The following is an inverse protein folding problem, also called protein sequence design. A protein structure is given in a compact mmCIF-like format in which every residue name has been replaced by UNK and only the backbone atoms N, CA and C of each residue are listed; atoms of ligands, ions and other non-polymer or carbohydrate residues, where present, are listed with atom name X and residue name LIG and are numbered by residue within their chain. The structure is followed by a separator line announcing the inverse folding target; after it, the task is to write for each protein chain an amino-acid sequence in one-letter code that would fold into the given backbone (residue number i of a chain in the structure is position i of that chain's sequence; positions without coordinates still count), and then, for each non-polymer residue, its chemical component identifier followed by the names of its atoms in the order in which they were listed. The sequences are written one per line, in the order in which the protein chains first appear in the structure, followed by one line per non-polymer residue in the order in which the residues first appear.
data_IF_268373111355
#
_entry.id   IF_268373111355
#
_cell.length_a   1.000
_cell.length_b   1.000
_cell.length_c   1.000
_cell.angle_alpha   90.00
_cell.angle_beta   90.00
_cell.angle_gamma   90.00
#
_symmetry.space_group_name_H-M   'P 1'
#
loop_
_entity.id
_entity.type
_entity.pdbx_description
1 polymer ?
#
# COMPACT_ATOMS: atom_id res chain seq x y z
N UNK A 1 -36.41 -17.93 8.44
CA UNK A 1 -35.40 -17.45 9.21
C UNK A 1 -34.68 -16.61 8.24
N UNK A 2 -33.85 -15.60 8.68
CA UNK A 2 -33.86 -14.45 8.19
C UNK A 2 -32.16 -14.36 8.07
N UNK A 3 -31.37 -13.93 7.23
CA UNK A 3 -29.86 -13.84 6.95
C UNK A 3 -29.69 -12.61 7.98
N UNK A 4 -28.54 -12.84 8.34
CA UNK A 4 -27.49 -11.13 8.21
C UNK A 4 -26.97 -11.33 7.30
N UNK A 5 -26.77 -9.80 6.40
CA UNK A 5 -26.14 -9.65 5.46
C UNK A 5 -25.13 -8.70 6.09
N UNK A 6 -23.83 -8.59 5.61
CA UNK A 6 -22.60 -7.45 6.51
C UNK A 6 -22.33 -7.06 4.86
N UNK A 7 -22.31 -5.70 4.04
CA UNK A 7 -21.40 -5.16 3.34
C UNK A 7 -20.38 -4.79 3.55
N UNK A 8 -19.62 -4.48 2.50
CA UNK A 8 -18.03 -3.76 2.38
C UNK A 8 -18.37 -2.23 3.28
N UNK A 9 -19.07 -1.19 3.28
CA UNK A 9 -19.39 -0.80 3.60
C UNK A 9 -18.84 -0.36 5.42
N UNK A 10 -19.85 -1.50 5.64
CA UNK A 10 -20.01 -1.62 7.39
C UNK A 10 -18.92 -2.25 7.87
N UNK A 11 -18.26 -3.58 7.07
CA UNK A 11 -17.43 -4.10 7.74
C UNK A 11 -15.99 -3.77 7.71
N UNK A 12 -16.01 -2.53 6.91
CA UNK A 12 -14.81 -1.66 6.75
C UNK A 12 -14.30 -0.63 7.75
N UNK A 13 -15.10 -0.43 8.91
CA UNK A 13 -14.79 0.43 10.06
C UNK A 13 -14.10 -0.86 11.25
N UNK A 14 -14.48 -1.52 10.99
CA UNK A 14 -14.47 -2.92 11.90
C UNK A 14 -13.13 -3.17 11.46
N UNK A 15 -12.62 -3.54 10.18
CA UNK A 15 -11.24 -3.96 9.97
C UNK A 15 -10.37 -3.09 9.98
N UNK A 16 -10.30 -2.06 9.73
CA UNK A 16 -9.42 -0.86 10.63
C UNK A 16 -9.50 -0.77 11.76
N UNK A 17 -10.66 -0.77 12.74
CA UNK A 17 -10.10 -1.03 13.79
C UNK A 17 -9.01 -2.20 14.46
N UNK A 18 -9.04 -3.09 13.96
CA UNK A 18 -8.56 -4.59 14.03
C UNK A 18 -7.07 -4.43 13.18
N UNK A 19 -7.18 -3.48 12.40
CA UNK A 19 -5.13 -3.37 12.16
C UNK A 19 -4.65 -2.57 13.27
N UNK A 20 -5.51 -1.31 13.29
CA UNK A 20 -4.72 0.19 14.35
C UNK A 20 -4.70 -0.76 15.67
N UNK A 21 -5.68 -1.43 15.71
CA UNK A 21 -5.47 -2.02 17.64
C UNK A 21 -4.22 -3.06 17.88
N UNK A 22 -3.68 -3.56 16.76
CA UNK A 22 -2.67 -4.58 17.01
C UNK A 22 -1.24 -4.04 16.52
N UNK A 23 -1.24 -2.58 16.14
CA UNK A 23 -0.29 -1.75 15.71
C UNK A 23 -0.16 -0.82 16.47
N UNK A 24 -0.68 -0.39 17.61
CA UNK A 24 -1.02 0.78 18.03
C UNK A 24 0.18 1.47 19.51
N UNK A 25 0.86 0.14 19.55
CA UNK A 25 1.47 0.27 21.05
C UNK A 25 3.05 1.04 20.59
N UNK A 26 3.52 1.03 19.05
CA UNK A 26 4.89 1.46 18.71
C UNK A 26 4.95 3.07 18.25
N UNK A 27 3.70 3.65 18.26
CA UNK A 27 3.39 4.84 17.12
C UNK A 27 4.26 6.00 17.43
N UNK A 28 4.83 6.56 18.75
CA UNK A 28 5.30 7.63 18.82
C UNK A 28 6.67 7.75 18.17
N UNK A 29 7.35 6.49 18.57
CA UNK A 29 9.02 6.39 18.01
C UNK A 29 8.78 6.32 16.52
N UNK A 30 7.71 4.94 15.58
CA UNK A 30 8.32 5.33 14.68
C UNK A 30 7.66 6.24 13.74
N UNK A 31 6.40 7.22 14.15
CA UNK A 31 6.23 8.11 13.51
C UNK A 31 7.06 9.74 13.56
N UNK A 32 8.17 9.62 14.37
CA UNK A 32 9.22 10.45 14.43
C UNK A 32 10.46 10.24 13.29
N UNK A 33 10.85 8.90 13.34
CA UNK A 33 11.44 8.16 12.33
C UNK A 33 11.03 8.54 10.77
N UNK A 34 9.89 8.15 10.90
CA UNK A 34 8.72 7.82 9.16
C UNK A 34 8.55 10.03 9.12
N UNK A 35 8.53 10.73 9.75
CA UNK A 35 8.75 12.31 9.53
C UNK A 35 10.01 12.72 9.37
N UNK A 36 11.17 12.05 10.04
CA UNK A 36 12.75 12.39 9.70
C UNK A 36 13.02 11.98 8.28
N UNK A 37 12.68 10.88 8.38
CA UNK A 37 12.76 10.44 6.72
C UNK A 37 12.05 11.45 5.68
N UNK A 38 10.68 11.72 6.07
CA UNK A 38 10.16 12.60 4.61
C UNK A 38 10.60 13.94 4.62
N UNK A 39 11.39 14.49 5.80
CA UNK A 39 11.81 15.99 5.57
C UNK A 39 13.17 15.81 4.52
N UNK A 40 13.92 14.58 4.93
CA UNK A 40 15.10 13.94 3.82
C UNK A 40 14.75 14.08 2.10
N UNK A 41 13.67 13.33 2.07
CA UNK A 41 12.85 13.32 0.78
C UNK A 41 12.57 14.40 0.04
N UNK A 42 11.88 15.51 0.86
CA UNK A 42 11.15 16.35 0.15
C UNK A 42 12.67 17.54 -0.19
N UNK A 43 13.83 16.73 0.14
CA UNK A 43 14.95 18.04 -0.82
C UNK A 43 15.13 16.72 -1.63
N UNK A 44 14.36 15.85 -2.19
CA UNK A 44 14.56 15.33 -3.60
C UNK A 44 13.41 15.99 -4.81
N UNK A 45 12.49 16.50 -4.66
CA UNK A 45 11.31 17.66 -4.82
C UNK A 45 12.30 18.08 -6.59
N UNK A 46 12.75 18.62 -6.12
CA UNK A 46 13.86 19.38 -6.95
C UNK A 46 14.70 18.50 -8.11
N UNK A 47 14.89 17.63 -7.89
CA UNK A 47 15.43 16.46 -8.57
C UNK A 47 14.46 16.04 -9.68
N UNK A 48 13.04 15.76 -9.25
CA UNK A 48 12.50 15.14 -10.41
C UNK A 48 11.84 15.78 -11.67
N UNK A 49 11.91 15.57 -12.88
CA UNK A 49 11.86 15.39 -13.76
C UNK A 49 9.99 15.82 -13.76
N UNK A 50 9.21 15.47 -13.90
CA UNK A 50 7.81 15.79 -13.31
C UNK A 50 7.55 15.89 -11.76
N UNK A 51 7.22 17.07 -11.70
CA UNK A 51 7.03 17.36 -10.24
C UNK A 51 5.55 17.46 -9.87
N UNK A 52 5.29 16.27 -9.09
CA UNK A 52 3.89 16.16 -8.85
C UNK A 52 3.56 16.12 -6.45
N UNK A 53 2.85 15.93 -6.37
CA UNK A 53 2.45 15.65 -4.83
C UNK A 53 2.77 14.40 -4.87
N UNK A 54 3.32 14.22 -2.98
CA UNK A 54 3.60 13.08 -2.49
C UNK A 54 2.42 12.79 -1.34
N UNK A 55 2.29 11.68 -1.33
CA UNK A 55 1.40 11.00 0.34
C UNK A 55 1.90 11.66 1.20
N UNK A 56 0.65 12.03 2.08
CA UNK A 56 0.40 12.75 3.41
C UNK A 56 1.00 11.82 4.46
N UNK A 57 1.28 12.31 5.23
CA UNK A 57 2.05 11.61 6.68
C UNK A 57 0.99 10.88 7.08
N UNK A 58 -0.42 10.76 6.99
CA UNK A 58 -1.13 10.21 7.39
C UNK A 58 -1.34 8.90 6.39
N UNK A 59 -1.50 8.72 5.40
CA UNK A 59 -1.39 7.91 4.18
C UNK A 59 -0.38 7.28 4.42
N UNK A 60 1.00 7.77 5.06
CA UNK A 60 2.45 7.00 4.98
C UNK A 60 1.96 6.01 6.75
N UNK A 61 1.29 6.63 7.19
CA UNK A 61 1.02 5.87 8.80
C UNK A 61 0.31 4.77 8.45
N UNK A 62 -0.66 4.81 7.46
CA UNK A 62 -1.38 4.15 7.09
C UNK A 62 -1.16 2.89 6.98
N UNK A 63 0.28 3.14 5.83
CA UNK A 63 0.47 1.79 4.64
C UNK A 63 1.81 1.16 6.20
N UNK A 64 2.49 2.03 6.57
CA UNK A 64 3.29 1.45 7.99
C UNK A 64 2.31 0.63 8.96
N UNK A 65 1.33 0.86 9.00
CA UNK A 65 -0.16 -0.10 9.80
C UNK A 65 -0.38 -1.11 9.26
N UNK A 66 -0.25 -0.57 7.86
CA UNK A 66 -0.79 -2.18 6.87
C UNK A 66 0.43 -3.30 6.85
N UNK A 67 1.69 -2.62 6.46
CA UNK A 67 2.70 -3.66 6.37
C UNK A 67 3.09 -4.37 7.47
N UNK A 68 2.97 -3.72 8.91
CA UNK A 68 2.80 -4.19 10.01
C UNK A 68 1.98 -5.45 10.49
N UNK A 69 0.42 -5.14 10.08
CA UNK A 69 -0.21 -6.02 10.21
C UNK A 69 -0.22 -7.19 9.29
N UNK A 70 -0.20 -7.26 7.96
CA UNK A 70 -0.26 -7.65 7.19
C UNK A 70 1.38 -9.15 7.11
N UNK A 71 2.17 -8.19 7.58
CA UNK A 71 3.36 -8.62 7.66
C UNK A 71 3.59 -9.18 6.21
N UNK A 72 3.66 -8.70 5.21
CA UNK A 72 4.03 -9.15 3.69
C UNK A 72 5.92 -8.72 3.69
N UNK A 73 6.22 -9.88 2.84
CA UNK A 73 7.69 -10.16 2.76
C UNK A 73 8.28 -8.97 1.36
N UNK A 74 7.25 -9.42 0.63
CA UNK A 74 7.38 -9.15 -1.14
C UNK A 74 6.48 -8.05 -1.12
N UNK A 75 7.08 -6.78 -1.44
CA UNK A 75 6.33 -5.51 -2.04
C UNK A 75 6.18 -5.67 -3.24
N UNK A 76 5.16 -4.93 -4.46
CA UNK A 76 5.21 -4.33 -5.57
C UNK A 76 4.67 -2.94 -5.32
N UNK A 77 5.17 -2.07 -5.79
CA UNK A 77 4.95 -0.55 -5.66
C UNK A 77 4.72 0.07 -7.14
N UNK A 78 3.74 0.90 -7.44
CA UNK A 78 3.81 2.32 -9.06
C UNK A 78 3.13 2.82 -8.44
N UNK A 79 3.76 3.90 -8.74
CA UNK A 79 4.28 5.59 -8.48
C UNK A 79 5.39 5.53 -7.55
N UNK A 80 6.30 5.67 -7.33
CA UNK A 80 7.57 5.96 -6.32
C UNK A 80 7.54 7.82 -5.81
N UNK A 81 7.82 8.36 -6.80
CA UNK A 81 7.93 10.03 -6.77
C UNK A 81 9.77 9.66 -5.61
N UNK A 82 8.85 10.70 -4.93
CA UNK A 82 10.29 11.13 -3.94
C UNK A 82 10.51 9.83 -2.31
N UNK A 83 9.68 8.70 -2.85
CA UNK A 83 9.83 7.49 -2.08
C UNK A 83 9.13 7.51 -0.44
N UNK A 84 7.82 8.16 -0.40
CA UNK A 84 7.42 8.60 0.80
C UNK A 84 6.66 7.35 1.17
N UNK A 85 5.92 6.45 0.19
CA UNK A 85 5.11 5.15 0.46
C UNK A 85 6.28 3.93 0.71
N UNK A 86 6.94 4.32 0.03
CA UNK A 86 8.34 3.02 -0.06
C UNK A 86 9.02 3.32 1.22
N UNK A 87 9.24 4.35 2.02
CA UNK A 87 10.01 4.52 3.56
C UNK A 87 8.84 3.80 4.19
N UNK A 88 7.61 4.59 4.14
CA UNK A 88 6.03 4.01 5.28
C UNK A 88 6.09 2.21 5.16
N UNK A 89 6.43 1.86 4.06
CA UNK A 89 6.06 0.23 4.32
C UNK A 89 7.38 -0.29 4.03
N UNK A 90 8.66 0.42 4.03
CA UNK A 90 9.59 -0.41 4.39
C UNK A 90 10.24 -0.47 6.23
N UNK A 91 10.11 0.83 6.56
CA UNK A 91 9.80 0.94 8.38
C UNK A 91 8.61 0.00 8.74
N UNK A 92 7.59 -0.77 8.09
CA UNK A 92 6.66 -1.42 8.65
C UNK A 92 6.98 -2.75 8.24
N UNK A 93 8.03 -3.19 7.30
CA UNK A 93 8.79 -4.70 7.16
C UNK A 93 9.69 -4.66 8.09
N UNK A 94 10.62 -4.17 8.06
CA UNK A 94 11.53 -3.75 8.98
C UNK A 94 11.21 -4.61 10.52
N UNK A 95 10.34 -4.04 10.94
CA UNK A 95 9.74 -4.51 12.18
C UNK A 95 9.45 -5.99 12.20
N UNK A 96 9.36 -7.09 11.40
CA UNK A 96 9.10 -8.60 10.94
C UNK A 96 9.61 -8.93 10.26
N UNK A 97 10.71 -8.64 9.68
CA UNK A 97 11.66 -9.13 8.37
C UNK A 97 12.91 -8.69 8.29
N UNK A 98 14.12 -8.93 8.17
CA UNK A 98 14.70 -8.61 7.81
C UNK A 98 15.57 -8.44 6.06
N UNK A 99 14.77 -9.14 6.06
CA UNK A 99 15.29 -9.92 4.13
C UNK A 99 13.94 -9.88 3.25
N UNK A 100 13.36 -8.52 3.73
CA UNK A 100 12.21 -8.09 2.77
C UNK A 100 12.39 -7.43 1.84
N UNK A 101 11.68 -7.56 0.78
CA UNK A 101 11.99 -6.42 -0.89
C UNK A 101 10.98 -5.97 -1.06
N UNK A 102 11.15 -4.26 -1.75
CA UNK A 102 10.00 -3.57 -2.12
C UNK A 102 10.76 -3.70 -3.74
N UNK A 103 9.96 -4.20 -4.99
CA UNK A 103 10.40 -3.66 -5.90
C UNK A 103 8.93 -2.32 -6.17
N UNK A 104 9.53 -1.15 -6.91
CA UNK A 104 9.18 0.18 -7.09
C UNK A 104 9.36 0.78 -8.54
N UNK A 105 8.30 1.34 -9.12
CA UNK A 105 8.53 1.56 -10.34
C UNK A 105 7.75 3.17 -10.46
N UNK A 106 8.61 3.98 -11.30
CA UNK A 106 7.89 5.17 -11.72
C UNK A 106 8.49 5.47 -12.84
N UNK A 107 7.62 6.27 -13.83
CA UNK A 107 7.54 6.49 -15.19
C UNK A 107 7.71 7.41 -15.44
N UNK A 108 7.91 8.54 -15.11
CA UNK A 108 8.10 9.73 -15.56
C UNK A 108 9.37 10.03 -14.84
N UNK A 109 9.99 9.92 -13.72
CA UNK A 109 10.94 10.27 -12.71
C UNK A 109 11.86 8.73 -12.17
N UNK A 110 12.87 9.30 -11.71
CA UNK A 110 14.00 8.40 -11.13
C UNK A 110 13.74 8.58 -9.56
N UNK A 111 14.40 7.68 -8.99
CA UNK A 111 14.00 8.20 -7.21
C UNK A 111 15.42 8.01 -6.90
N UNK A 112 15.78 8.71 -5.57
CA UNK A 112 16.98 8.72 -4.78
C UNK A 112 16.73 8.13 -3.49
N UNK A 113 16.65 6.73 -3.14
CA UNK A 113 16.71 5.99 -2.00
C UNK A 113 17.57 5.33 -1.28
N UNK A 114 18.43 4.72 -2.65
CA UNK A 114 19.87 4.06 -2.31
C UNK A 114 20.56 4.66 -1.20
N UNK A 115 20.50 5.79 -0.35
CA UNK A 115 21.06 6.32 0.64
C UNK A 115 20.82 6.48 1.59
N UNK A 116 19.19 5.70 1.68
CA UNK A 116 18.33 5.39 3.15
C UNK A 116 18.46 3.80 3.63
N UNK A 117 18.86 3.73 4.75
CA UNK A 117 19.15 2.75 5.21
C UNK A 117 17.54 2.27 6.11
N UNK A 118 16.92 1.94 4.97
CA UNK A 118 15.16 1.46 5.24
C UNK A 118 15.24 -0.01 6.05
N UNK A 119 16.32 -0.99 6.29
CA UNK A 119 15.78 -1.99 7.12
C UNK A 119 15.64 -2.99 5.88
N UNK A 120 15.06 -3.05 4.43
CA UNK A 120 14.49 -3.81 3.81
C UNK A 120 15.68 -3.58 2.47
N UNK A 121 15.38 -4.72 1.24
CA UNK A 121 15.72 -4.16 0.16
C UNK A 121 15.12 -3.56 -1.04
N UNK A 122 15.68 -2.64 -1.35
CA UNK A 122 14.85 -1.51 -2.52
C UNK A 122 15.35 -2.13 -3.52
N UNK A 123 14.62 -2.85 -5.11
CA UNK A 123 14.50 -2.79 -6.10
C UNK A 123 13.47 -1.99 -6.76
N UNK A 124 14.23 -0.68 -7.46
CA UNK A 124 13.98 0.18 -7.80
C UNK A 124 13.77 0.38 -9.25
N UNK A 125 13.20 0.84 -10.00
CA UNK A 125 13.02 1.06 -11.65
C UNK A 125 12.21 2.20 -11.88
N UNK A 126 13.43 3.21 -12.24
CA UNK A 126 13.20 4.88 -12.87
C UNK A 126 12.93 4.58 -13.98
N UNK A 127 12.04 5.81 -14.48
CA UNK A 127 11.94 6.21 -15.65
C UNK A 127 11.30 4.92 -16.54
N UNK A 128 10.54 3.99 -15.65
CA UNK A 128 9.97 2.24 -16.54
C UNK A 128 8.15 2.55 -15.86
N UNK A 129 7.92 2.51 -17.43
CA UNK A 129 6.20 1.94 -17.18
C UNK A 129 6.12 0.76 -16.15
N UNK A 130 4.82 0.56 -15.50
CA UNK A 130 4.07 -0.38 -14.61
C UNK A 130 4.35 -1.77 -15.01
N UNK A 131 4.15 -2.01 -16.73
CA UNK A 131 3.63 -3.40 -17.43
C UNK A 131 5.47 -3.96 -17.76
N UNK A 132 6.36 -3.15 -17.80
CA UNK A 132 7.78 -3.78 -17.66
C UNK A 132 8.27 -3.71 -16.55
N UNK A 133 8.01 -2.85 -15.48
CA UNK A 133 8.58 -3.12 -14.35
C UNK A 133 8.08 -4.33 -13.42
N UNK A 134 6.46 -5.12 -13.72
CA UNK A 134 5.62 -6.09 -13.57
C UNK A 134 6.08 -7.48 -14.01
N UNK A 135 6.78 -7.40 -15.53
CA UNK A 135 7.04 -8.05 -16.49
C UNK A 135 8.83 -8.72 -15.65
N UNK A 136 9.59 -7.59 -15.08
CA UNK A 136 10.49 -8.03 -14.53
C UNK A 136 10.83 -8.47 -13.25
N UNK A 137 9.41 -7.99 -12.27
CA UNK A 137 9.73 -8.94 -11.10
C UNK A 137 9.00 -10.15 -11.69
N UNK A 138 7.84 -10.76 -12.44
CA UNK A 138 7.20 -12.02 -13.01
C UNK A 138 8.90 -12.84 -13.15
N UNK A 139 10.09 -12.38 -13.88
CA UNK A 139 11.07 -13.00 -14.01
C UNK A 139 11.90 -13.46 -12.79
N UNK A 140 11.82 -12.97 -11.79
CA UNK A 140 12.14 -13.22 -10.59
C UNK A 140 11.42 -13.47 -9.38
N UNK A 141 10.30 -13.51 -9.24
CA UNK A 141 9.26 -13.50 -8.58
C UNK A 141 8.13 -14.40 -9.00
N UNK A 142 7.86 -15.53 -7.94
CA UNK A 142 6.33 -16.27 -8.08
C UNK A 142 5.03 -15.49 -7.65
N UNK A 143 5.20 -14.62 -7.01
CA UNK A 143 4.32 -14.10 -6.01
C UNK A 143 4.88 -12.99 -5.09
N UNK A 144 3.55 -11.86 -5.20
CA UNK A 144 3.87 -10.52 -4.75
C UNK A 144 3.01 -10.64 -3.34
N UNK A 145 3.30 -10.28 -1.77
CA UNK A 145 2.57 -10.63 -0.82
C UNK A 145 1.42 -9.20 -0.88
N UNK A 146 2.14 -8.18 -0.93
CA UNK A 146 1.13 -6.90 -1.37
C UNK A 146 1.52 -6.19 -2.35
N UNK A 147 0.57 -5.91 -3.10
CA UNK A 147 0.27 -4.77 -4.18
C UNK A 147 0.24 -3.36 -3.50
N UNK A 148 0.85 -2.02 -3.78
CA UNK A 148 0.78 -0.85 -3.69
C UNK A 148 0.64 -0.12 -4.93
N UNK A 149 -0.72 0.48 -5.27
CA UNK A 149 -0.58 1.78 -6.41
C UNK A 149 -1.15 2.96 -5.91
N UNK A 150 -0.12 3.52 -6.23
CA UNK A 150 -0.32 4.96 -6.14
C UNK A 150 -0.31 5.44 -7.72
N UNK A 151 0.45 5.09 -8.90
CA UNK A 151 0.29 5.39 -10.30
C UNK A 151 -1.14 4.51 -10.32
N UNK A 152 -1.48 4.80 -12.08
CA UNK A 152 -2.80 4.66 -12.47
C UNK A 152 -2.07 2.61 -13.27
N UNK A 153 -3.17 1.83 -13.04
CA UNK A 153 -2.95 0.48 -13.88
C UNK A 153 -3.61 0.75 -15.12
N UNK A 154 -2.75 0.14 -15.87
CA UNK A 154 -3.20 -0.40 -17.95
C UNK A 154 -3.72 -1.70 -17.95
N UNK A 155 -4.30 -1.69 -18.67
CA UNK A 155 -5.34 -3.06 -19.17
C UNK A 155 -3.68 -4.10 -19.37
N UNK A 156 -2.71 -4.08 -19.75
CA UNK A 156 -1.49 -4.88 -19.70
C UNK A 156 -0.38 -5.23 -18.66
N UNK A 157 -0.88 -4.67 -17.75
CA UNK A 157 -0.44 -5.07 -16.29
C UNK A 157 -1.52 -6.02 -15.58
N UNK A 158 -2.46 -6.04 -16.06
CA UNK A 158 -3.62 -6.56 -15.06
C UNK A 158 -3.06 -8.68 -15.39
N UNK A 159 -2.10 -9.17 -16.60
CA UNK A 159 -1.61 -10.17 -16.85
C UNK A 159 -0.53 -10.75 -16.34
N UNK A 160 0.23 -9.63 -15.60
CA UNK A 160 0.96 -9.79 -14.74
C UNK A 160 0.87 -9.64 -13.46
N UNK A 161 0.45 -8.98 -13.25
CA UNK A 161 -0.62 -8.86 -11.37
C UNK A 161 -1.29 -10.36 -11.06
N UNK A 162 -2.05 -10.59 -12.63
CA UNK A 162 -2.41 -12.12 -11.96
C UNK A 162 -1.32 -12.97 -11.99
N UNK A 163 -0.53 -12.64 -13.02
CA UNK A 163 0.49 -14.07 -12.61
C UNK A 163 1.51 -13.94 -11.21
N UNK A 164 1.86 -13.07 -11.04
CA UNK A 164 2.26 -12.54 -9.10
C UNK A 164 1.24 -12.33 -7.91
N UNK A 165 -0.01 -13.31 -8.38
CA UNK A 165 -0.64 -13.34 -7.56
C UNK A 165 -1.17 -14.57 -6.35
N UNK A 166 -0.41 -14.30 -5.47
CA UNK A 166 -0.30 -15.79 -3.97
C UNK A 166 -2.00 -15.49 -3.41
N UNK A 167 -2.33 -16.68 -2.91
CA UNK A 167 -3.89 -16.95 -2.41
C UNK A 167 -3.57 -15.63 -1.47
N UNK A 168 -3.19 -15.15 -0.86
CA UNK A 168 -2.95 -14.47 0.57
C UNK A 168 -2.53 -12.75 0.02
N UNK A 169 -2.10 -12.54 -1.04
CA UNK A 169 -1.85 -10.99 -1.67
C UNK A 169 -3.21 -10.29 -1.28
N UNK A 170 -2.75 -8.78 -1.12
CA UNK A 170 -3.50 -7.55 -0.35
C UNK A 170 -3.37 -6.62 -1.23
N UNK A 171 -4.41 -6.10 -1.66
CA UNK A 171 -3.46 -4.64 -2.48
C UNK A 171 -4.20 -3.37 -1.85
N UNK A 172 -3.10 -2.52 -2.07
CA UNK A 172 -4.00 -1.66 -1.21
C UNK A 172 -3.67 -0.52 -2.54
N UNK A 173 -4.19 0.26 -2.30
CA UNK A 173 -4.97 1.52 -3.65
C UNK A 173 -5.04 2.88 -2.99
N UNK A 174 -4.02 3.80 -3.58
CA UNK A 174 -4.09 5.42 -2.70
C UNK A 174 -5.05 6.25 -3.94
N UNK A 175 -5.56 7.18 -3.07
CA UNK A 175 -6.76 8.34 -4.04
C UNK A 175 -8.34 7.31 -4.09
N UNK A 176 -8.60 6.85 -3.29
CA UNK A 176 -9.82 5.95 -3.16
C UNK A 176 -11.24 7.13 -2.99
N UNK A 177 -11.08 7.66 -3.78
CA UNK A 177 -11.90 9.64 -3.92
C UNK A 177 -13.25 9.30 -5.38
N UNK A 178 -13.79 9.36 -5.20
CA UNK A 178 -14.79 10.00 -6.71
C UNK A 178 -14.77 9.72 -7.72
N UNK A 179 -13.58 9.48 -9.23
CA UNK A 179 -13.06 9.04 -9.86
C UNK A 179 -11.78 8.77 -9.67
N UNK A 180 -11.28 9.06 -9.06
CA UNK A 180 -9.67 9.39 -9.15
C UNK A 180 -9.17 7.86 -8.86
N UNK A 181 -7.73 7.92 -9.30
CA UNK A 181 -6.66 6.83 -9.80
C UNK A 181 -6.83 5.32 -8.91
N UNK A 182 -7.55 5.73 -7.24
CA UNK A 182 -7.48 4.13 -6.83
C UNK A 182 -8.98 3.47 -6.79
N UNK A 183 -10.25 4.65 -7.33
CA UNK A 183 -11.01 4.37 -7.85
C UNK A 183 -11.17 3.45 -9.37
N UNK A 184 -10.84 4.14 -10.11
CA UNK A 184 -10.11 3.25 -11.39
C UNK A 184 -9.22 1.78 -11.21
N UNK A 185 -8.55 1.93 -10.74
CA UNK A 185 -7.40 0.88 -10.36
C UNK A 185 -8.03 -0.39 -9.45
N UNK A 186 -9.76 0.01 -8.89
CA UNK A 186 -10.56 -1.45 -8.06
C UNK A 186 -11.11 -1.76 -9.27
N UNK A 187 -11.74 -0.83 -9.76
CA UNK A 187 -12.44 -1.28 -11.24
C UNK A 187 -11.57 -1.60 -12.17
N UNK A 188 -10.99 -1.52 -12.25
CA UNK A 188 -9.83 -2.12 -13.50
C UNK A 188 -9.14 -4.01 -13.39
N UNK A 189 -9.03 -3.95 -11.43
CA UNK A 189 -8.90 -5.23 -11.25
C UNK A 189 -9.93 -6.35 -10.77
N UNK A 190 -11.17 -5.62 -10.50
CA UNK A 190 -12.21 -6.24 -10.73
C UNK A 190 -12.37 -6.97 -12.12
N UNK A 191 -12.07 -6.96 -13.16
CA UNK A 191 -12.48 -7.25 -14.17
C UNK A 191 -10.96 -9.00 -14.16
N UNK A 192 -10.36 -9.42 -13.33
CA UNK A 192 -9.83 -10.63 -13.38
C UNK A 192 -10.29 -11.40 -12.32
N UNK A 193 -10.69 -12.58 -12.52
CA UNK A 193 -11.51 -13.39 -11.58
C UNK A 193 -11.18 -13.72 -10.61
N UNK A 194 -10.06 -13.42 -10.00
CA UNK A 194 -9.21 -13.80 -9.00
C UNK A 194 -9.92 -12.85 -7.68
N UNK A 195 -10.01 -11.39 -7.90
CA UNK A 195 -10.77 -10.15 -7.65
C UNK A 195 -12.22 -9.89 -7.11
N UNK A 196 -12.92 -10.74 -8.29
CA UNK A 196 -14.05 -10.89 -8.05
C UNK A 196 -14.41 -11.62 -6.41
N UNK A 197 -13.66 -11.99 -5.75
CA UNK A 197 -14.35 -12.82 -4.77
C UNK A 197 -13.28 -11.88 -3.32
N UNK A 198 -12.47 -10.93 -3.35
CA UNK A 198 -11.95 -10.19 -2.87
C UNK A 198 -13.10 -9.22 -2.12
N UNK A 199 -12.65 -9.30 -0.74
CA UNK A 199 -13.53 -7.99 0.11
C UNK A 199 -12.51 -6.91 -0.04
N UNK A 200 -13.84 -5.29 -0.68
CA UNK A 200 -13.39 -4.43 -0.39
C UNK A 200 -13.38 -3.74 0.48
N UNK A 201 -12.38 -2.91 1.06
CA UNK A 201 -12.15 -2.14 2.19
C UNK A 201 -11.93 -0.95 1.97
N UNK A 202 -13.08 0.04 2.64
CA UNK A 202 -13.44 1.41 1.87
C UNK A 202 -12.08 1.87 3.03
N UNK A 203 -11.64 3.54 2.53
CA UNK A 203 -10.38 4.29 3.34
C UNK A 203 -10.69 4.50 4.85
N UNK A 204 -10.02 4.53 5.90
CA UNK A 204 -10.42 4.94 6.86
C UNK A 204 -11.84 5.76 7.47
N UNK A 205 -12.44 5.45 8.00
CA UNK A 205 -13.20 6.77 8.47
C UNK A 205 -13.27 7.53 9.41
N UNK A 206 -13.06 8.90 9.16
CA UNK A 206 -12.50 10.27 10.03
C UNK A 206 -13.13 9.51 11.47
N UNK A 207 -12.13 10.46 12.51
CA UNK A 207 -12.85 9.93 13.76
C UNK A 207 -13.14 8.51 14.70
N UNK A 208 -12.47 6.82 13.68
CA UNK A 208 -12.01 6.37 13.92
C UNK A 208 -10.97 6.29 15.00
N UNK A 209 -9.68 6.91 14.69
CA UNK A 209 -8.96 7.27 15.77
C UNK A 209 -8.72 8.54 15.83
N UNK A 210 -8.50 9.07 17.67
CA UNK A 210 -8.44 10.66 18.00
C UNK A 210 -6.84 10.85 17.77
N UNK A 211 -5.74 9.96 17.69
CA UNK A 211 -4.50 10.61 17.70
C UNK A 211 -4.30 10.66 16.18
N UNK A 212 -5.11 10.02 14.97
CA UNK A 212 -4.70 10.26 13.96
C UNK A 212 -4.83 11.83 13.31
N UNK A 213 -6.59 11.80 13.84
CA UNK A 213 -6.80 13.64 13.71
C UNK A 213 -5.53 14.56 14.41
N UNK A 214 -4.51 14.69 14.74
CA UNK A 214 -3.58 15.58 15.12
C UNK A 214 -2.56 15.48 14.35
N UNK A 215 -2.40 14.64 13.13
CA UNK A 215 -2.09 14.69 12.00
C UNK A 215 -2.08 15.18 10.66
N UNK A 216 -3.82 15.59 11.16
CA UNK A 216 -4.53 16.65 9.99
C UNK A 216 -4.59 15.44 8.49
N UNK A 217 -6.23 15.36 7.92
CA UNK A 217 -6.13 15.43 6.30
C UNK A 217 -6.67 13.97 6.84
N UNK A 218 -7.06 13.29 5.47
CA UNK A 218 -7.28 11.79 5.71
C UNK A 218 -6.81 10.95 4.77
N UNK A 219 -6.37 9.76 5.34
CA UNK A 219 -6.03 8.65 4.23
C UNK A 219 -6.99 8.08 3.46
N UNK A 220 -6.80 8.31 1.68
CA UNK A 220 -8.20 7.66 1.03
C UNK A 220 -7.91 6.21 0.63
N UNK A 221 -6.55 6.14 1.52
CA UNK A 221 -5.99 4.59 1.07
C UNK A 221 -6.84 3.35 1.15
N UNK A 222 -7.33 2.26 0.17
CA UNK A 222 -8.18 1.59 -0.31
C UNK A 222 -7.41 0.16 0.25
N UNK A 223 -8.39 -0.98 0.42
CA UNK A 223 -8.01 -2.48 0.61
C UNK A 223 -9.18 -3.58 -0.29
N UNK A 224 -7.84 -4.12 -1.11
CA UNK A 224 -8.86 -5.43 -1.90
C UNK A 224 -8.11 -6.97 -1.43
N UNK A 225 -8.77 -7.43 0.05
CA UNK A 225 -8.26 -8.26 0.49
C UNK A 225 -8.85 -9.57 0.68
N UNK A 226 -8.35 -10.52 0.60
CA UNK A 226 -8.64 -12.35 0.42
C UNK A 226 -9.52 -12.94 1.26
N UNK A 227 -11.11 -13.24 0.92
CA UNK A 227 -12.16 -13.94 1.83
C UNK A 227 -11.34 -14.36 3.23
N UNK A 228 -10.00 -15.45 3.02
CA UNK A 228 -9.57 -16.06 4.02
C UNK A 228 -8.93 -15.43 5.06
N UNK A 229 -8.65 -14.35 5.06
CA UNK A 229 -8.20 -13.59 6.13
C UNK A 229 -9.40 -12.84 7.34
N UNK A 230 -10.34 -13.04 6.34
CA UNK A 230 -11.79 -12.77 8.02
C UNK A 230 -12.03 -14.10 8.52
N UNK A 231 -11.85 -14.18 9.81
CA UNK A 231 -12.03 -15.52 10.73
C UNK A 231 -13.07 -14.84 12.01
N UNK A 232 -14.20 -15.52 12.40
CA UNK A 232 -14.81 -15.09 12.54
C UNK A 232 -14.50 -15.99 14.20
N UNK A 233 -14.36 -15.64 15.42
CA UNK A 233 -13.83 -15.83 16.27
C UNK A 233 -15.30 -15.41 17.54
N UNK A 234 -15.19 -16.83 18.48
CA UNK A 234 -16.20 -16.54 19.35
C UNK A 234 -16.36 -16.18 20.61
N UNK A 235 -15.25 -15.22 20.58
CA UNK A 235 -14.49 -14.47 21.60
C UNK A 235 -15.49 -14.18 22.88
#
# INVERSE_FOLDING_TARGET
MNSINLSSPELSPIIWKCIIDNTSFEFPQTIDELLEHYKNLDSYVSKMDFQTGSISVLSGITLYMLTRYFQPRKVFEIGTFIGRSTVSMALGISQHCDNGVIYTCDKDNDFYLDELKLGCRIEGMGKTLSTEALQKVCEKENSIDLFYFDGRLQDSDLQYIAQLLGEDTIIVVDDFEGIEKGVINCALLNNLPPFRSYFLVYPCPKGLFGFLNSYGGRSMTALLVPPKIFRLTPQ
#
